data_IF_232648891253
#
_entry.id   IF_232648891253
#
_cell.length_a   1.000
_cell.length_b   1.000
_cell.length_c   1.000
_cell.angle_alpha   90.00
_cell.angle_beta   90.00
_cell.angle_gamma   90.00
#
_symmetry.space_group_name_H-M   'P 1'
#
loop_
_entity.id
_entity.type
_entity.pdbx_description
1 polymer ?
#
# COMPACT_ATOMS: atom_id res chain seq x y z
N UNK A 1 -9.71 -14.58 5.33
CA UNK A 1 -8.34 -13.86 5.89
C UNK A 1 -7.49 -14.22 6.94
N UNK A 2 -6.79 -15.13 7.30
CA UNK A 2 -6.46 -15.79 8.58
C UNK A 2 -5.76 -14.40 9.14
N UNK A 3 -5.56 -13.53 9.99
CA UNK A 3 -4.25 -13.17 10.69
C UNK A 3 -2.92 -13.64 11.10
N UNK A 4 -2.06 -12.98 10.16
CA UNK A 4 -0.75 -13.57 10.80
C UNK A 4 0.20 -12.25 10.69
N UNK A 5 0.61 -12.73 12.67
CA UNK A 5 1.56 -12.04 12.90
C UNK A 5 2.98 -12.34 12.46
N UNK A 6 4.09 -11.39 12.15
CA UNK A 6 5.32 -11.93 11.46
C UNK A 6 5.90 -10.62 11.61
N UNK A 7 7.40 -10.96 11.88
CA UNK A 7 8.30 -9.90 11.98
C UNK A 7 8.78 -8.98 10.87
N UNK A 8 8.58 -7.68 10.81
CA UNK A 8 8.96 -7.06 9.78
C UNK A 8 9.85 -7.83 8.48
N UNK A 9 9.86 -8.39 7.53
CA UNK A 9 10.55 -9.15 6.62
C UNK A 9 9.87 -8.68 4.99
N UNK A 10 10.43 -8.05 4.08
CA UNK A 10 10.92 -7.48 2.80
C UNK A 10 10.17 -8.35 1.91
N UNK A 11 10.68 -9.88 2.57
CA UNK A 11 10.13 -10.71 1.89
C UNK A 11 8.92 -11.38 1.84
N UNK A 12 8.38 -11.24 3.06
CA UNK A 12 6.99 -12.19 3.28
C UNK A 12 6.05 -10.64 3.36
N UNK A 13 6.46 -9.39 3.07
CA UNK A 13 5.30 -8.61 2.85
C UNK A 13 5.17 -8.30 0.90
N UNK A 14 6.54 -8.13 0.49
CA UNK A 14 6.35 -9.34 -1.15
C UNK A 14 5.62 -9.98 -0.86
N UNK A 15 5.42 -11.45 -0.63
CA UNK A 15 4.97 -12.32 -0.69
C UNK A 15 3.28 -12.42 -0.78
N UNK A 16 3.00 -11.64 0.58
CA UNK A 16 1.81 -11.02 0.78
C UNK A 16 0.81 -10.25 -0.10
N UNK A 17 1.63 -9.03 -0.58
CA UNK A 17 1.56 -8.16 -1.40
C UNK A 17 0.64 -9.35 -2.96
N UNK A 18 1.47 -9.86 -3.29
CA UNK A 18 1.50 -10.62 -4.42
C UNK A 18 0.76 -11.50 -4.81
N UNK A 19 0.02 -12.20 -3.58
CA UNK A 19 -0.63 -13.23 -3.02
C UNK A 19 -2.24 -12.54 -2.85
N UNK A 20 -2.31 -11.08 -2.62
CA UNK A 20 -3.40 -10.79 -2.73
C UNK A 20 -3.73 -10.17 -4.34
N UNK A 21 -2.54 -9.33 -4.90
CA UNK A 21 -2.92 -8.84 -5.91
C UNK A 21 -3.19 -10.27 -7.18
N UNK A 22 -2.97 -11.26 -7.08
CA UNK A 22 -2.76 -12.63 -7.85
C UNK A 22 -4.69 -13.15 -7.81
N UNK A 23 -5.09 -12.82 -6.43
CA UNK A 23 -6.79 -13.09 -5.89
C UNK A 23 -7.87 -11.60 -6.69
N UNK A 24 -7.26 -10.78 -7.45
CA UNK A 24 -7.69 -9.44 -8.14
C UNK A 24 -7.97 -8.38 -6.33
N UNK A 25 -7.22 -8.71 -5.23
CA UNK A 25 -7.57 -8.14 -4.28
C UNK A 25 -6.38 -6.47 -4.75
N UNK A 26 -6.76 -5.72 -3.45
CA UNK A 26 -6.08 -4.61 -2.87
C UNK A 26 -5.38 -4.75 -1.70
N UNK A 27 -4.70 -3.86 -1.29
CA UNK A 27 -3.58 -4.36 -0.31
C UNK A 27 -3.33 -2.29 -0.02
N UNK A 28 -3.78 -2.68 1.46
CA UNK A 28 -3.51 -1.39 2.39
C UNK A 28 -2.13 -1.41 3.63
N UNK A 29 -1.56 -0.48 2.99
CA UNK A 29 -0.02 -0.32 4.30
C UNK A 29 -0.80 1.09 5.07
N UNK A 30 -0.45 0.64 6.44
CA UNK A 30 -0.61 1.72 7.47
C UNK A 30 0.33 1.87 7.97
N UNK A 31 0.70 3.54 7.45
CA UNK A 31 2.50 3.49 8.17
C UNK A 31 2.58 4.92 8.90
N UNK A 32 3.06 5.14 9.48
CA UNK A 32 3.25 6.84 10.01
C UNK A 32 3.63 7.35 8.98
N UNK A 33 3.00 8.97 8.97
CA UNK A 33 3.03 10.37 8.12
C UNK A 33 4.76 10.30 7.88
N UNK A 34 5.67 10.33 9.32
CA UNK A 34 7.25 10.37 8.40
C UNK A 34 7.92 9.37 7.36
N UNK A 35 7.01 8.19 7.70
CA UNK A 35 7.70 7.24 7.13
C UNK A 35 6.95 6.49 5.40
N UNK A 36 5.74 7.31 5.32
CA UNK A 36 5.49 6.88 4.48
C UNK A 36 5.87 7.01 2.68
N UNK A 37 6.61 8.27 2.50
CA UNK A 37 7.50 8.12 1.45
C UNK A 37 8.78 7.49 1.56
N UNK A 38 9.50 7.16 2.41
CA UNK A 38 10.68 5.79 2.62
C UNK A 38 9.74 4.26 2.34
N UNK A 39 8.31 4.50 2.64
CA UNK A 39 8.12 2.91 2.76
C UNK A 39 7.36 2.80 1.27
N UNK A 40 7.08 3.90 0.76
CA UNK A 40 5.95 3.52 -0.62
C UNK A 40 7.30 3.60 -1.34
N UNK A 41 8.99 4.41 -1.29
CA UNK A 41 9.36 4.28 -2.26
C UNK A 41 10.67 2.67 -1.91
N UNK A 42 10.60 2.41 -0.90
CA UNK A 42 10.86 0.94 -0.54
C UNK A 42 9.87 -0.27 -1.03
N UNK A 43 8.76 -0.25 -1.48
CA UNK A 43 8.07 -0.83 -1.84
C UNK A 43 7.95 -1.04 -3.60
N UNK A 44 7.92 0.13 -3.96
CA UNK A 44 8.11 0.38 -5.87
C UNK A 44 9.44 0.10 -6.08
N UNK A 45 10.50 -0.08 -4.95
CA UNK A 45 11.88 -0.77 -5.44
C UNK A 45 11.26 -2.29 -5.27
N UNK A 46 10.62 -2.89 -4.31
CA UNK A 46 10.51 -4.78 -4.14
C UNK A 46 9.08 -4.62 -5.10
N UNK A 47 8.69 -3.73 -5.91
CA UNK A 47 7.10 -4.49 -6.87
C UNK A 47 6.89 -2.99 -7.97
N UNK A 48 7.93 -3.23 -8.67
CA UNK A 48 7.90 -1.97 -9.80
C UNK A 48 6.60 -2.34 -10.54
N UNK A 49 5.99 -3.33 -11.04
CA UNK A 49 4.72 -3.50 -11.56
C UNK A 49 3.40 -2.91 -10.75
N UNK A 50 3.65 -2.44 -10.08
CA UNK A 50 2.22 -1.91 -9.08
C UNK A 50 2.17 -0.08 -8.99
N UNK A 51 1.13 0.09 -9.04
CA UNK A 51 0.89 1.07 -8.38
C UNK A 51 0.49 1.78 -7.26
N UNK A 52 1.38 2.58 -6.27
CA UNK A 52 1.22 2.96 -5.30
C UNK A 52 1.20 4.26 -5.10
N UNK A 53 -0.09 4.53 -4.38
CA UNK A 53 -0.42 5.95 -3.73
C UNK A 53 -0.14 6.43 -2.11
N UNK A 54 0.30 7.24 -2.24
CA UNK A 54 0.44 7.81 -0.68
C UNK A 54 -1.13 8.33 -0.20
N UNK A 55 -1.34 8.23 0.99
CA UNK A 55 -2.29 9.03 1.69
C UNK A 55 -2.06 9.21 3.09
N UNK A 56 -2.05 10.55 3.15
CA UNK A 56 -1.50 10.98 4.79
C UNK A 56 -2.68 11.72 5.07
N UNK A 57 -3.10 11.78 6.73
CA UNK A 57 -4.08 12.32 7.36
C UNK A 57 -3.83 14.10 7.72
N UNK A 58 -2.94 14.22 7.01
CA UNK A 58 -2.70 15.84 6.80
C UNK A 58 -2.61 16.50 5.42
N UNK A 59 -3.13 15.32 4.31
CA UNK A 59 -3.58 16.16 3.19
C UNK A 59 -4.42 16.90 2.89
N UNK A 60 -5.08 17.49 1.75
CA UNK A 60 -6.33 18.23 1.75
C UNK A 60 -7.31 16.99 1.82
N UNK A 61 -8.83 17.40 2.13
CA UNK A 61 -9.69 16.72 1.78
C UNK A 61 -9.78 16.11 0.40
N UNK A 62 -9.52 16.72 -0.69
CA UNK A 62 -10.02 16.86 -1.83
C UNK A 62 -8.68 15.62 -2.12
N UNK A 63 -7.24 15.79 -2.06
CA UNK A 63 -6.51 14.95 -2.33
C UNK A 63 -6.54 13.37 -1.65
N UNK A 64 -6.91 13.72 -0.58
CA UNK A 64 -7.67 11.77 -0.13
C UNK A 64 -8.60 11.29 -0.43
N UNK A 65 -9.76 12.41 -0.77
CA UNK A 65 -10.82 11.86 -1.34
C UNK A 65 -10.51 10.82 -3.02
N UNK A 66 -9.81 11.78 -3.80
CA UNK A 66 -9.27 11.20 -4.98
C UNK A 66 -8.15 9.58 -4.42
N UNK A 67 -7.38 9.55 -4.11
CA UNK A 67 -6.76 8.92 -3.45
C UNK A 67 -7.67 7.53 -2.66
N UNK A 68 -8.31 7.64 -2.24
CA UNK A 68 -9.36 6.92 -1.36
C UNK A 68 -10.17 6.25 -2.80
N UNK A 69 -10.92 7.15 -3.70
CA UNK A 69 -11.55 6.80 -5.02
C UNK A 69 -10.47 5.76 -5.83
N UNK A 70 -9.39 6.51 -6.17
CA UNK A 70 -8.45 5.19 -6.81
C UNK A 70 -8.45 4.00 -6.05
N UNK A 71 -8.07 3.80 -5.19
CA UNK A 71 -7.71 3.13 -4.05
C UNK A 71 -9.40 1.98 -4.54
N UNK A 72 -10.41 2.44 -4.11
CA UNK A 72 -11.52 1.60 -4.14
C UNK A 72 -11.90 1.15 -6.12
N UNK A 73 -11.46 1.90 -6.95
CA UNK A 73 -11.15 1.43 -8.13
C UNK A 73 -10.00 -0.24 -8.60
N UNK A 74 -9.45 -0.12 -7.52
CA UNK A 74 -8.67 -1.40 -7.74
C UNK A 74 -7.07 -0.75 -8.43
N UNK A 75 -7.07 0.68 -8.37
CA UNK A 75 -5.72 1.00 -9.35
C UNK A 75 -4.72 1.42 -8.58
N UNK A 76 -4.78 1.74 -6.99
CA UNK A 76 -3.59 1.66 -6.40
C UNK A 76 -3.62 0.97 -4.71
N UNK A 77 -2.08 1.10 -4.62
CA UNK A 77 -2.10 0.34 -3.49
C UNK A 77 -1.70 1.54 -2.64
N UNK A 78 -2.49 1.60 -1.42
CA UNK A 78 -2.44 2.77 -0.64
C UNK A 78 -1.36 2.54 0.86
N UNK A 79 -0.49 3.66 1.07
CA UNK A 79 0.42 4.11 2.36
C UNK A 79 0.19 4.55 3.41
#
# INVERSE_FOLDING_TARGET
MKPTSCRFQKKVIKEAVQHELTRGGQVFSCTTAFKASPVAEMLHRLLPNIRIGVAHGQMNEHELEQVMLDFSESRILTC
#
